data_IF_424988773449
#
_entry.id   IF_424988773449
#
_cell.length_a   1.000
_cell.length_b   1.000
_cell.length_c   1.000
_cell.angle_alpha   90.00
_cell.angle_beta   90.00
_cell.angle_gamma   90.00
#
_symmetry.space_group_name_H-M   'P 1'
#
loop_
_entity.id
_entity.type
_entity.pdbx_description
1 polymer ?
#
# COMPACT_ATOMS: atom_id res chain seq x y z
N UNK A 1 -13.06 10.23 1.85
CA UNK A 1 -12.43 8.92 2.05
C UNK A 1 -10.67 9.55 2.01
N UNK A 2 -9.89 9.05 2.99
CA UNK A 2 -8.57 9.04 3.17
C UNK A 2 -7.36 8.43 2.55
N UNK A 3 -6.75 8.37 1.92
CA UNK A 3 -5.45 7.54 1.59
C UNK A 3 -5.55 6.51 2.65
N UNK A 4 -5.21 6.38 3.43
CA UNK A 4 -5.44 5.06 4.64
C UNK A 4 -6.07 4.32 4.70
N UNK A 5 -7.54 5.36 4.88
CA UNK A 5 -8.62 3.95 4.70
C UNK A 5 -8.86 3.37 3.38
N UNK A 6 -8.77 3.82 1.95
CA UNK A 6 -8.36 2.88 0.94
C UNK A 6 -7.33 1.50 1.12
N UNK A 7 -6.04 2.17 1.76
CA UNK A 7 -4.99 1.26 1.43
C UNK A 7 -5.74 -0.21 2.54
N UNK A 8 -6.08 0.42 3.52
CA UNK A 8 -7.13 -0.55 4.48
C UNK A 8 -7.68 -1.37 3.78
N UNK A 9 -8.85 -1.31 3.18
CA UNK A 9 -10.16 -1.75 2.38
C UNK A 9 -9.63 -2.57 1.02
N UNK A 10 -8.45 -2.19 0.45
CA UNK A 10 -7.72 -3.31 -0.58
C UNK A 10 -6.80 -4.15 0.33
N UNK A 11 -5.94 -3.73 1.43
CA UNK A 11 -5.55 -5.10 2.10
C UNK A 11 -6.53 -5.85 2.36
N UNK A 12 -7.31 -5.31 3.27
CA UNK A 12 -8.28 -6.57 3.88
C UNK A 12 -8.99 -7.69 2.70
N UNK A 13 -9.46 -6.59 1.63
CA UNK A 13 -9.58 -7.47 0.69
C UNK A 13 -8.63 -8.69 0.00
N UNK A 14 -7.60 -8.24 -0.44
CA UNK A 14 -6.54 -8.91 -0.57
C UNK A 14 -6.07 -10.50 0.30
N UNK A 15 -6.04 -9.78 1.45
CA UNK A 15 -5.69 -10.25 2.82
C UNK A 15 -6.54 -11.78 3.22
N UNK A 16 -7.72 -11.30 3.19
CA UNK A 16 -8.88 -12.08 3.59
C UNK A 16 -9.02 -11.83 5.19
N UNK A 17 -8.63 -10.57 5.82
CA UNK A 17 -8.04 -9.92 7.23
C UNK A 17 -9.29 -8.96 7.32
N UNK A 18 -9.84 -8.96 8.00
CA UNK A 18 -10.49 -7.54 8.33
C UNK A 18 -9.78 -6.11 8.57
N UNK A 19 -10.46 -5.46 8.33
CA UNK A 19 -10.20 -4.04 8.41
C UNK A 19 -9.75 -3.50 10.12
N UNK A 20 -10.28 -3.86 10.59
CA UNK A 20 -10.47 -4.16 12.20
C UNK A 20 -8.96 -4.50 13.13
N UNK A 21 -8.53 -5.55 11.86
CA UNK A 21 -7.67 -6.74 12.81
C UNK A 21 -6.23 -6.31 11.85
N UNK A 22 -6.31 -5.35 10.93
CA UNK A 22 -5.24 -4.77 10.19
C UNK A 22 -4.49 -3.36 11.23
N UNK A 23 -3.40 -3.60 11.77
CA UNK A 23 -2.85 -2.28 12.61
C UNK A 23 -2.47 -1.77 11.49
N UNK A 24 -1.77 -0.79 12.26
CA UNK A 24 -1.12 0.69 11.52
C UNK A 24 0.47 0.03 11.01
N UNK A 25 0.31 -0.73 11.67
CA UNK A 25 2.41 -1.03 12.23
C UNK A 25 2.15 -2.57 11.76
N UNK A 26 1.18 -3.37 11.13
CA UNK A 26 1.18 -4.43 10.36
C UNK A 26 2.09 -4.89 9.31
N UNK A 27 3.07 -5.96 9.46
CA UNK A 27 3.77 -5.83 8.25
C UNK A 27 2.75 -6.79 7.06
N UNK A 28 2.59 -6.33 5.61
CA UNK A 28 1.96 -6.73 5.58
C UNK A 28 2.36 -7.99 4.01
N UNK A 29 3.59 -7.48 4.03
CA UNK A 29 4.47 -7.72 2.91
C UNK A 29 6.08 -8.75 3.79
N UNK A 30 5.92 -9.09 5.48
CA UNK A 30 7.36 -10.02 5.85
C UNK A 30 6.54 -11.52 5.35
N UNK A 31 7.88 -12.12 5.73
CA UNK A 31 7.37 -13.67 5.72
C UNK A 31 6.30 -14.74 6.23
N UNK A 32 5.52 -13.54 6.92
CA UNK A 32 4.33 -14.32 7.62
C UNK A 32 3.08 -14.28 6.64
N UNK A 33 3.35 -13.98 5.49
CA UNK A 33 2.40 -13.43 4.21
C UNK A 33 1.43 -13.36 4.16
N UNK A 34 0.59 -12.18 4.15
CA UNK A 34 -0.96 -12.23 4.14
C UNK A 34 -1.23 -11.77 2.71
N UNK A 35 -0.49 -11.32 1.82
CA UNK A 35 -0.96 -11.10 0.59
C UNK A 35 0.15 -11.86 -0.56
N UNK A 36 -0.53 -12.52 -1.23
CA UNK A 36 0.13 -13.22 -1.95
C UNK A 36 1.58 -12.85 -2.77
N UNK A 37 2.21 -13.43 -3.32
CA UNK A 37 3.32 -12.85 -4.14
C UNK A 37 2.81 -12.24 -5.67
N UNK A 38 1.27 -12.66 -6.17
CA UNK A 38 1.06 -11.90 -7.48
C UNK A 38 0.01 -10.82 -6.74
N UNK A 39 -0.99 -11.12 -5.94
CA UNK A 39 -1.36 -10.14 -4.85
C UNK A 39 -0.84 -8.73 -4.24
N UNK A 40 0.40 -8.91 -4.28
CA UNK A 40 0.94 -8.05 -3.77
C UNK A 40 1.35 -6.89 -4.69
N UNK A 41 1.73 -7.24 -6.31
CA UNK A 41 1.87 -6.56 -7.62
C UNK A 41 0.36 -6.36 -8.17
N UNK A 42 -0.64 -6.73 -7.97
CA UNK A 42 -1.89 -6.38 -7.99
C UNK A 42 -2.56 -5.24 -7.07
N UNK A 43 -2.06 -4.96 -6.20
CA UNK A 43 -2.29 -4.49 -5.24
C UNK A 43 -1.69 -2.82 -5.18
N UNK A 44 -0.09 -2.99 -5.42
CA UNK A 44 0.56 -2.05 -6.42
C UNK A 44 -0.30 -1.23 -7.06
N UNK A 45 0.02 -1.73 -8.19
CA UNK A 45 -0.71 -0.98 -9.53
C UNK A 45 -2.40 -0.43 -9.44
N UNK A 46 -3.04 -1.24 -8.19
CA UNK A 46 -4.23 -0.25 -8.15
C UNK A 46 -3.90 1.24 -7.06
N UNK A 47 -3.15 0.44 -6.45
CA UNK A 47 -2.64 1.91 -5.58
C UNK A 47 -1.78 3.02 -6.76
N UNK A 48 -1.22 2.68 -7.75
CA UNK A 48 -1.08 3.46 -8.99
C UNK A 48 -1.96 4.26 -9.60
N UNK A 49 -3.03 2.99 -10.22
CA UNK A 49 -4.03 3.73 -11.05
C UNK A 49 -5.00 4.72 -10.27
N UNK A 50 -5.10 4.24 -9.08
CA UNK A 50 -6.43 4.92 -8.09
C UNK A 50 -5.71 6.68 -7.20
N UNK A 51 -4.75 6.41 -7.28
CA UNK A 51 -3.65 7.48 -6.34
C UNK A 51 -3.00 8.17 -7.84
N UNK A 52 -3.00 7.78 -8.81
CA UNK A 52 -2.36 8.75 -10.01
C UNK A 52 -0.94 8.81 -9.44
N UNK A 53 -0.34 7.95 -8.76
CA UNK A 53 1.23 7.52 -8.22
C UNK A 53 1.82 6.62 -9.03
N UNK A 54 3.16 7.19 -9.45
CA UNK A 54 4.34 5.36 -9.53
C UNK A 54 4.94 5.30 -8.39
N UNK A 55 5.00 3.96 -8.28
CA UNK A 55 5.93 3.13 -7.22
C UNK A 55 6.98 2.51 -8.18
N UNK A 56 8.13 3.06 -8.00
CA UNK A 56 9.23 1.86 -8.48
C UNK A 56 9.19 0.92 -7.68
N UNK A 57 10.41 -0.24 -8.67
CA UNK A 57 10.61 -1.85 -8.01
C UNK A 57 11.34 -1.32 -6.98
N UNK A 58 12.43 -0.32 -7.21
CA UNK A 58 13.22 -0.08 -5.98
C UNK A 58 12.56 0.63 -4.59
N UNK A 59 11.36 1.14 -4.54
CA UNK A 59 10.49 1.55 -3.38
C UNK A 59 9.68 0.37 -3.03
N UNK A 60 9.39 -0.31 -3.73
CA UNK A 60 8.66 -1.72 -3.66
C UNK A 60 9.99 -2.56 -2.49
N UNK A 61 10.98 -2.55 -3.31
CA UNK A 61 12.23 -3.37 -2.76
C UNK A 61 12.52 -2.57 -0.85
N UNK A 62 12.63 -1.28 -0.89
CA UNK A 62 13.24 -0.56 -0.02
C UNK A 62 12.22 -0.21 0.74
N UNK A 63 11.80 -1.53 1.62
CA UNK A 63 11.12 -1.95 2.81
C UNK A 63 10.11 -0.50 2.91
N UNK A 64 9.65 0.41 2.22
CA UNK A 64 8.75 1.56 2.65
C UNK A 64 7.09 0.83 1.96
N UNK A 65 7.31 0.04 1.55
CA UNK A 65 5.56 -0.36 1.29
C UNK A 65 5.17 -1.38 2.48
N UNK A 66 6.05 -1.92 3.55
CA UNK A 66 6.04 -2.80 4.40
C UNK A 66 4.20 -2.61 4.98
N UNK A 67 4.10 -1.64 5.46
CA UNK A 67 2.82 -1.19 6.60
C UNK A 67 1.68 -0.24 5.74
N UNK A 68 0.37 -0.86 6.39
CA UNK A 68 -0.41 0.65 5.55
C UNK A 68 -0.38 1.65 5.96
N UNK A 69 0.34 2.18 6.73
CA UNK A 69 0.88 3.41 7.12
C UNK A 69 1.62 3.98 6.33
N UNK A 70 3.04 3.31 6.02
CA UNK A 70 3.97 3.79 5.07
C UNK A 70 3.45 3.91 3.88
N UNK A 71 2.40 3.03 3.52
CA UNK A 71 2.17 3.14 2.46
C UNK A 71 1.06 4.67 1.79
N UNK A 72 0.26 4.55 2.84
CA UNK A 72 -0.26 5.81 2.76
C UNK A 72 0.56 6.93 2.85
N UNK A 73 1.38 6.97 3.35
CA UNK A 73 2.33 8.29 3.74
C UNK A 73 3.15 8.40 2.71
N UNK A 74 3.64 7.43 1.92
CA UNK A 74 4.11 7.33 0.76
C UNK A 74 3.32 8.20 -0.15
N UNK A 75 2.02 7.54 -0.43
CA UNK A 75 1.05 8.16 -1.52
C UNK A 75 0.67 9.45 -1.29
N UNK A 76 0.84 9.86 -0.06
CA UNK A 76 0.48 11.38 0.15
C UNK A 76 1.42 12.17 -0.13
N UNK A 77 3.15 11.56 0.06
CA UNK A 77 4.31 11.95 -0.42
C UNK A 77 4.68 12.14 -1.97
N UNK A 78 4.23 11.55 -2.33
CA UNK A 78 4.14 11.26 -3.76
C UNK A 78 2.93 12.00 -4.73
N UNK A 79 1.85 11.92 -3.97
CA UNK A 79 0.92 12.86 -4.07
C UNK A 79 1.14 14.45 -4.33
N UNK A 80 1.94 14.82 -3.24
CA UNK A 80 2.45 16.22 -3.08
C UNK A 80 3.29 17.06 -4.39
N UNK A 81 4.31 15.78 -4.67
CA UNK A 81 5.27 15.84 -5.92
C UNK A 81 4.67 16.37 -7.18
N UNK A 82 3.87 15.26 -7.17
CA UNK A 82 3.54 15.45 -8.45
C UNK A 82 2.13 16.58 -8.88
N UNK A 83 2.02 17.29 -8.01
CA UNK A 83 1.38 19.12 -8.69
C UNK A 83 2.78 19.73 -8.73
N UNK A 84 3.70 19.60 -9.05
CA UNK A 84 4.74 20.24 -9.23
C UNK A 84 5.78 20.94 -10.41
N UNK A 85 5.14 19.71 -11.02
CA UNK A 85 5.46 19.51 -12.85
C UNK A 85 4.84 19.98 -13.95
#
# INVERSE_FOLDING_TARGET
>A
MNTYQKVLELVATYSEIEEKEIGPDLRIFDEFFVMDSFAAIEFVLKLEQEFGIKIDDDDLDMQKLQTPRMIAQYVENKKTWCSRE
#
